data_IF_106978486278
#
_entry.id   IF_106978486278
#
_cell.length_a   1.000
_cell.length_b   1.000
_cell.length_c   1.000
_cell.angle_alpha   90.00
_cell.angle_beta   90.00
_cell.angle_gamma   90.00
#
_symmetry.space_group_name_H-M   'P 1'
#
loop_
_entity.id
_entity.type
_entity.pdbx_description
1 polymer ?
#
# COMPACT_ATOMS: atom_id res chain seq x y z
N UNK A 1 -1.81 11.64 -17.24
CA UNK A 1 -1.29 10.92 -16.01
C UNK A 1 -1.86 11.82 -15.09
N UNK A 2 -3.01 10.49 -14.16
CA UNK A 2 -3.55 10.60 -13.15
C UNK A 2 -2.80 11.18 -11.88
N UNK A 3 -2.72 12.14 -11.23
CA UNK A 3 -1.83 12.73 -10.40
C UNK A 3 -1.88 12.45 -9.12
N UNK A 4 -2.65 11.52 -8.72
CA UNK A 4 -3.12 10.73 -7.31
C UNK A 4 -2.60 9.25 -7.37
N UNK A 5 -1.56 9.08 -6.99
CA UNK A 5 -1.61 7.92 -7.22
C UNK A 5 0.03 7.99 -6.06
N UNK A 6 0.03 6.99 -5.23
CA UNK A 6 0.98 6.91 -3.83
C UNK A 6 1.79 5.35 -4.08
N UNK A 7 2.86 5.28 -3.64
CA UNK A 7 3.81 4.18 -3.75
C UNK A 7 4.00 3.92 -2.55
N UNK A 8 3.99 2.83 -1.87
CA UNK A 8 4.11 1.96 -0.40
C UNK A 8 5.12 0.34 -0.39
N UNK A 9 6.13 0.62 0.70
CA UNK A 9 6.37 -1.23 0.60
C UNK A 9 5.72 -2.05 1.78
N UNK A 10 6.28 -3.18 1.64
CA UNK A 10 5.32 -4.21 2.82
C UNK A 10 6.34 -5.69 2.36
N UNK A 11 6.25 -6.61 3.44
CA UNK A 11 7.10 -7.95 3.32
C UNK A 11 6.17 -9.05 2.64
N UNK A 12 7.04 -10.26 1.52
CA UNK A 12 6.41 -10.99 1.04
C UNK A 12 6.84 -12.64 2.00
N UNK A 13 6.23 -13.89 1.46
CA UNK A 13 6.77 -15.11 1.73
C UNK A 13 6.39 -15.72 0.34
N UNK A 14 7.27 -17.18 0.45
CA UNK A 14 6.34 -18.13 -0.20
C UNK A 14 5.52 -19.05 0.38
N UNK A 15 4.28 -19.95 -0.17
CA UNK A 15 3.74 -20.84 0.45
C UNK A 15 2.87 -21.69 -0.56
N UNK A 16 3.26 -22.99 -0.42
CA UNK A 16 2.84 -24.06 -1.55
C UNK A 16 2.59 -23.52 -2.94
N UNK A 17 4.12 -23.15 -3.54
CA UNK A 17 4.06 -22.25 -4.95
C UNK A 17 3.22 -20.88 -4.89
N UNK A 18 2.34 -20.48 -3.85
CA UNK A 18 2.05 -19.77 -3.88
C UNK A 18 2.80 -18.10 -3.43
N UNK A 19 2.94 -17.19 -3.59
CA UNK A 19 3.09 -15.98 -2.58
C UNK A 19 2.18 -14.89 -2.05
N UNK A 20 2.60 -15.11 -0.17
CA UNK A 20 1.33 -14.61 0.41
C UNK A 20 1.98 -13.54 1.23
N UNK A 21 1.37 -12.19 2.10
CA UNK A 21 1.73 -12.17 2.78
C UNK A 21 0.80 -10.39 3.21
N UNK A 22 1.07 -9.76 4.06
CA UNK A 22 0.55 -8.46 4.11
C UNK A 22 1.25 -7.06 3.29
N UNK A 23 0.31 -6.68 2.42
CA UNK A 23 0.81 -5.19 1.91
C UNK A 23 0.69 -4.04 2.63
N UNK A 24 -0.28 -4.22 3.69
CA UNK A 24 -0.14 -2.92 4.53
C UNK A 24 -0.37 -3.53 5.63
N UNK A 25 0.22 -3.48 6.84
CA UNK A 25 -0.25 -3.60 8.04
C UNK A 25 -0.70 -2.29 8.85
N UNK A 26 -1.69 -2.67 9.89
CA UNK A 26 -2.67 -2.13 10.40
C UNK A 26 -1.76 -1.05 11.47
N UNK A 27 -1.63 0.23 11.82
CA UNK A 27 -1.38 0.97 12.35
C UNK A 27 -0.13 1.05 12.99
N UNK A 28 0.99 0.18 11.87
CA UNK A 28 2.27 0.18 11.96
C UNK A 28 2.46 1.27 10.88
N UNK A 29 3.43 2.62 11.63
CA UNK A 29 4.40 3.52 11.70
C UNK A 29 5.46 2.85 10.27
N UNK A 30 4.97 4.05 9.01
CA UNK A 30 6.01 3.89 7.89
C UNK A 30 7.88 4.18 8.63
N UNK A 31 8.48 3.57 7.47
CA UNK A 31 9.38 4.66 7.91
C UNK A 31 9.44 5.91 7.26
N UNK A 32 10.47 6.86 7.78
CA UNK A 32 10.35 8.17 7.58
C UNK A 32 9.96 8.62 5.97
N UNK A 33 9.30 9.17 5.47
CA UNK A 33 8.67 9.18 4.17
C UNK A 33 9.76 10.63 3.87
N UNK A 34 10.58 10.39 2.94
CA UNK A 34 11.17 11.48 3.19
C UNK A 34 12.29 12.58 3.57
N UNK A 35 12.50 12.19 4.93
CA UNK A 35 12.53 12.95 5.98
C UNK A 35 11.63 14.11 6.56
N UNK A 36 10.45 13.86 6.05
CA UNK A 36 9.26 14.60 6.13
C UNK A 36 7.94 14.18 7.29
N UNK A 37 7.86 13.06 7.05
CA UNK A 37 6.10 12.42 7.61
C UNK A 37 6.73 11.19 7.65
N UNK A 38 5.68 10.70 8.81
CA UNK A 38 5.04 9.27 8.87
C UNK A 38 3.91 9.10 8.31
N UNK A 39 3.62 8.15 7.91
CA UNK A 39 2.47 7.21 7.75
C UNK A 39 1.97 6.01 8.08
N UNK A 40 0.38 6.09 8.55
CA UNK A 40 -0.24 5.12 9.12
C UNK A 40 -1.50 4.85 8.26
N UNK A 41 -1.85 3.04 8.06
CA UNK A 41 -3.39 2.99 7.46
C UNK A 41 -4.20 2.86 8.89
N UNK A 42 -5.48 3.08 8.79
CA UNK A 42 -6.19 2.82 10.12
C UNK A 42 -6.74 1.29 9.59
N UNK A 43 -7.42 0.41 10.60
CA UNK A 43 -7.86 -1.33 10.37
C UNK A 43 -8.57 -1.02 9.02
N UNK A 44 -8.80 -1.52 7.96
CA UNK A 44 -9.89 -1.23 7.01
C UNK A 44 -9.34 -0.36 6.07
N UNK A 45 -8.83 0.25 6.24
CA UNK A 45 -8.56 1.63 4.70
C UNK A 45 -8.91 1.06 3.52
N UNK A 46 -9.00 0.04 2.99
CA UNK A 46 -9.03 -0.13 1.76
C UNK A 46 -10.38 -1.08 1.69
N UNK A 47 -11.57 -0.96 2.56
CA UNK A 47 -12.50 -1.97 2.89
C UNK A 47 -13.76 -1.42 1.20
N UNK A 48 -13.62 -0.37 1.66
CA UNK A 48 -14.47 0.10 0.38
C UNK A 48 -14.20 0.08 -1.07
N UNK A 49 -12.56 0.05 -0.76
CA UNK A 49 -11.91 -0.22 -2.49
C UNK A 49 -12.13 -1.72 -2.94
N UNK A 50 -11.79 -2.90 -2.20
CA UNK A 50 -12.55 -3.85 -2.18
C UNK A 50 -13.30 -4.72 -2.46
N UNK A 51 -14.56 -3.38 -2.17
CA UNK A 51 -16.10 -3.67 -2.37
C UNK A 51 -16.47 -3.10 -3.51
N UNK A 52 -15.91 -2.13 -3.55
CA UNK A 52 -16.23 -1.61 -5.09
C UNK A 52 -16.13 -2.32 -6.70
N UNK A 53 -15.40 -3.61 -5.97
CA UNK A 53 -15.32 -4.67 -7.02
C UNK A 53 -13.46 -4.21 -8.60
N UNK A 54 -13.23 -2.85 -8.06
CA UNK A 54 -12.46 -2.52 -8.72
C UNK A 54 -11.01 -3.70 -9.05
N UNK A 55 -10.64 -3.61 -10.39
CA UNK A 55 -9.98 -4.77 -10.68
C UNK A 55 -8.02 -4.25 -10.53
N UNK A 56 -7.56 -5.12 -9.21
CA UNK A 56 -5.93 -4.56 -8.99
C UNK A 56 -5.01 -5.52 -9.12
N UNK A 57 -4.15 -4.91 -9.85
CA UNK A 57 -2.83 -6.01 -10.39
C UNK A 57 -1.76 -6.19 -9.78
N UNK A 58 -1.31 -7.16 -9.31
CA UNK A 58 -0.23 -7.60 -9.34
C UNK A 58 1.24 -7.53 -9.83
N UNK A 59 1.78 -6.87 -10.16
CA UNK A 59 3.15 -6.54 -10.87
C UNK A 59 3.81 -7.03 -11.03
N UNK A 60 5.73 -7.00 -11.50
CA UNK A 60 7.04 -6.85 -11.10
C UNK A 60 7.55 -5.62 -11.59
N UNK A 61 7.99 -4.98 -10.77
CA UNK A 61 8.82 -3.14 -10.77
C UNK A 61 7.68 -2.43 -11.55
N UNK A 62 6.54 -2.60 -11.01
CA UNK A 62 5.26 -1.28 -10.95
C UNK A 62 5.26 -1.46 -12.68
N UNK A 63 6.09 -2.53 -13.57
CA UNK A 63 5.24 -2.61 -15.33
C UNK A 63 4.18 -3.10 -15.21
N UNK A 64 3.33 -2.79 -16.19
CA UNK A 64 2.45 -3.14 -16.30
C UNK A 64 2.82 -4.73 -17.45
N UNK A 65 3.72 -4.28 -18.52
CA UNK A 65 4.11 -5.60 -18.72
C UNK A 65 4.48 -6.72 -18.19
N UNK A 66 4.81 -6.55 -16.98
CA UNK A 66 5.22 -7.66 -15.70
C UNK A 66 3.62 -8.14 -15.01
N UNK A 67 2.74 -8.23 -15.62
CA UNK A 67 1.73 -8.71 -14.86
C UNK A 67 2.00 -10.10 -14.25
N UNK A 68 1.77 -9.97 -13.31
CA UNK A 68 1.85 -11.46 -12.36
C UNK A 68 0.20 -12.08 -11.86
N UNK A 69 -0.81 -11.34 -12.34
CA UNK A 69 -2.04 -11.42 -11.70
C UNK A 69 -3.15 -10.51 -11.41
N UNK A 70 -4.28 -10.62 -10.85
CA UNK A 70 -5.00 -9.69 -10.65
C UNK A 70 -6.66 -10.31 -10.78
N UNK A 71 -7.28 -9.31 -9.76
CA UNK A 71 -8.57 -9.73 -8.71
C UNK A 71 -9.29 -9.88 -9.80
N UNK A 72 -9.58 -9.71 -11.02
CA UNK A 72 -10.56 -10.45 -11.99
C UNK A 72 -10.62 -11.45 -12.77
N UNK A 73 -9.58 -12.06 -12.86
CA UNK A 73 -9.02 -13.49 -12.79
C UNK A 73 -8.99 -14.25 -11.99
N UNK A 74 -9.30 -13.74 -10.54
CA UNK A 74 -9.06 -14.59 -8.98
C UNK A 74 -7.36 -15.16 -8.86
N UNK A 75 -6.80 -14.78 -9.66
CA UNK A 75 -5.13 -15.41 -9.49
C UNK A 75 -4.08 -14.67 -8.70
N UNK A 76 -5.26 -13.26 -8.32
CA UNK A 76 -4.62 -12.29 -6.78
C UNK A 76 -5.72 -12.44 -5.72
N UNK A 77 -6.19 -12.85 -4.59
CA UNK A 77 -6.38 -12.61 -3.69
C UNK A 77 -6.30 -11.62 -3.11
N UNK A 78 -7.00 -11.03 -2.17
CA UNK A 78 -7.18 -9.54 -1.53
C UNK A 78 -8.03 -9.84 -0.27
N UNK A 79 -7.58 -9.56 0.80
CA UNK A 79 -8.49 -9.61 1.72
C UNK A 79 -8.31 -8.42 3.22
N UNK A 80 -8.86 -8.02 3.65
CA UNK A 80 -8.34 -7.44 5.32
C UNK A 80 -8.64 -8.16 6.82
N UNK A 81 -7.89 -8.18 7.29
CA UNK A 81 -8.03 -9.08 8.49
C UNK A 81 -7.70 -7.75 9.84
N UNK A 82 -7.86 -8.60 11.03
CA UNK A 82 -7.00 -7.57 12.53
C UNK A 82 -5.51 -6.88 11.80
N UNK A 83 -4.69 -7.60 11.08
CA UNK A 83 -3.62 -7.74 11.09
C UNK A 83 -3.30 -6.60 9.89
N UNK A 84 -3.97 -6.59 8.56
CA UNK A 84 -3.40 -6.33 7.50
C UNK A 84 -4.18 -5.87 6.27
N UNK A 85 -3.75 -5.73 5.21
CA UNK A 85 -4.62 -6.01 3.66
C UNK A 85 -3.63 -7.31 3.51
N UNK A 86 -4.33 -8.26 3.31
CA UNK A 86 -3.36 -9.39 2.51
C UNK A 86 -3.69 -9.62 1.41
N UNK A 87 -2.85 -10.45 1.25
CA UNK A 87 -3.04 -10.95 -0.30
C UNK A 87 -2.64 -11.90 -0.32
N UNK A 88 -2.83 -13.00 -1.62
CA UNK A 88 -2.50 -14.50 -1.99
C UNK A 88 -2.27 -14.26 -3.67
N UNK A 89 -1.48 -14.40 -4.00
CA UNK A 89 -1.30 -14.41 -5.22
C UNK A 89 -0.64 -15.68 -5.99
N UNK A 90 -1.51 -16.25 -7.08
CA UNK A 90 -1.41 -17.60 -7.96
C UNK A 90 -0.05 -16.86 -9.29
N UNK A 91 1.04 -16.90 -8.93
CA UNK A 91 2.06 -16.56 -10.13
C UNK A 91 2.00 -16.92 -11.34
N UNK A 92 2.07 -16.75 -12.61
CA UNK A 92 1.60 -17.83 -13.78
C UNK A 92 3.22 -18.12 -14.19
N UNK A 93 2.84 -19.31 -14.75
CA UNK A 93 4.10 -19.86 -15.31
C UNK A 93 4.84 -19.38 -16.74
N UNK A 94 4.78 -18.05 -16.34
CA UNK A 94 6.03 -17.51 -17.52
C UNK A 94 7.34 -17.79 -17.07
N UNK A 95 8.47 -16.64 -17.30
CA UNK A 95 9.69 -16.63 -16.74
C UNK A 95 9.62 -16.02 -16.04
N UNK A 96 8.88 -14.58 -15.92
CA UNK A 96 8.50 -13.87 -15.05
C UNK A 96 8.44 -14.08 -13.48
N UNK A 97 7.09 -14.89 -13.68
CA UNK A 97 6.49 -15.84 -12.98
C UNK A 97 7.53 -16.72 -11.71
N UNK A 98 8.06 -17.46 -12.60
CA UNK A 98 9.04 -18.61 -12.54
C UNK A 98 9.90 -17.54 -11.68
N UNK A 99 10.83 -16.64 -12.08
CA UNK A 99 11.66 -16.10 -11.91
C UNK A 99 11.75 -14.87 -10.53
N UNK A 100 10.39 -14.63 -10.35
CA UNK A 100 9.67 -14.13 -9.36
C UNK A 100 9.59 -14.71 -7.53
N UNK A 101 9.31 -16.21 -8.11
CA UNK A 101 9.11 -17.91 -6.86
C UNK A 101 10.68 -17.93 -6.16
N UNK A 102 11.42 -17.96 -7.43
CA UNK A 102 12.89 -18.19 -7.11
C UNK A 102 13.60 -16.93 -6.58
N UNK A 103 13.48 -16.00 -6.64
CA UNK A 103 13.65 -14.54 -6.05
C UNK A 103 13.34 -14.49 -4.84
N UNK A 104 12.20 -15.25 -4.45
CA UNK A 104 11.59 -14.97 -3.21
C UNK A 104 11.82 -15.39 -2.10
N UNK A 105 11.73 -17.19 -2.69
CA UNK A 105 12.41 -18.27 -2.53
C UNK A 105 14.08 -18.26 -1.59
N UNK A 106 14.30 -17.34 -2.31
CA UNK A 106 16.12 -17.25 -1.63
C UNK A 106 16.07 -16.14 -1.38
N UNK A 107 15.19 -15.13 -0.99
CA UNK A 107 15.40 -13.74 -0.19
C UNK A 107 15.84 -12.64 -0.96
N UNK A 108 15.81 -13.10 -1.94
CA UNK A 108 16.69 -11.83 -3.13
C UNK A 108 15.47 -10.82 -3.33
N UNK A 109 14.55 -11.17 -2.90
CA UNK A 109 13.01 -10.23 -3.27
C UNK A 109 12.38 -10.82 -1.97
N UNK A 110 12.91 -9.77 -0.83
CA UNK A 110 12.18 -9.93 0.79
C UNK A 110 10.96 -9.10 0.67
N UNK A 111 10.24 -7.92 -0.08
CA UNK A 111 9.41 -6.63 -0.15
C UNK A 111 8.78 -6.78 -1.47
N UNK A 112 7.74 -5.92 -1.23
CA UNK A 112 6.43 -5.69 -1.97
C UNK A 112 6.30 -3.90 -2.19
N UNK A 113 5.80 -3.83 -2.86
CA UNK A 113 5.00 -2.23 -2.96
C UNK A 113 3.67 -2.29 -3.38
N UNK A 114 2.91 -1.14 -3.43
CA UNK A 114 1.74 -0.95 -3.53
C UNK A 114 1.41 0.37 -4.03
N UNK A 115 0.57 0.45 -5.13
CA UNK A 115 -0.33 2.33 -5.62
C UNK A 115 -1.58 2.25 -5.08
N UNK A 116 -1.71 3.19 -4.46
CA UNK A 116 -3.02 3.46 -3.78
C UNK A 116 -3.47 5.53 -4.00
N UNK A 117 -4.87 5.32 -3.45
CA UNK A 117 -5.01 6.83 -3.62
C UNK A 117 -5.52 7.40 -2.26
N UNK A 118 -5.34 7.82 -1.19
CA UNK A 118 -6.07 8.56 -0.04
C UNK A 118 -7.26 8.85 -0.54
N UNK A 119 -8.34 8.23 -0.06
CA UNK A 119 -9.73 8.87 -0.28
C UNK A 119 -10.23 9.75 1.26
N UNK A 120 -9.57 9.67 2.26
CA UNK A 120 -10.46 9.65 3.74
C UNK A 120 -8.88 10.17 4.42
N UNK A 121 -7.65 11.29 5.01
CA UNK A 121 -6.73 11.05 5.19
C UNK A 121 -6.88 12.07 6.39
N UNK A 122 -6.55 12.19 7.74
CA UNK A 122 -5.86 13.39 8.65
C UNK A 122 -4.39 13.41 9.05
N UNK A 123 -3.95 14.76 9.52
CA UNK A 123 -3.26 15.49 9.34
C UNK A 123 -2.56 15.31 10.81
N UNK A 124 -1.56 15.12 11.77
CA UNK A 124 -0.96 15.53 12.61
C UNK A 124 -0.01 16.15 12.73
N UNK A 125 -0.02 17.76 12.87
CA UNK A 125 1.55 18.84 13.05
C UNK A 125 1.68 19.28 13.77
N UNK A 126 0.87 18.31 15.04
CA UNK A 126 1.26 18.69 16.75
C UNK A 126 2.60 17.93 17.09
N UNK A 127 2.94 17.23 15.80
CA UNK A 127 4.57 16.17 15.77
C UNK A 127 5.65 16.75 14.75
N UNK A 128 6.64 16.47 15.07
CA UNK A 128 7.51 16.66 14.15
C UNK A 128 8.61 15.49 14.23
N UNK A 129 8.67 14.87 12.80
CA UNK A 129 8.09 14.97 11.66
C UNK A 129 6.75 14.41 11.80
N UNK A 130 5.31 15.55 10.79
CA UNK A 130 3.91 15.03 11.20
C UNK A 130 3.61 13.49 10.93
N UNK A 131 2.90 13.23 11.46
CA UNK A 131 1.89 12.12 11.46
C UNK A 131 0.79 12.07 10.31
N UNK A 132 0.70 11.09 8.80
CA UNK A 132 -0.78 10.79 8.34
C UNK A 132 -1.17 9.92 8.37
N UNK A 133 -2.34 9.98 8.79
CA UNK A 133 -3.76 9.05 9.16
C UNK A 133 -4.39 8.42 7.72
N UNK A 134 -4.31 7.37 7.39
CA UNK A 134 -4.81 7.13 6.06
C UNK A 134 -6.17 6.39 7.04
N UNK A 135 -7.55 6.38 6.53
CA UNK A 135 -8.76 6.30 7.21
C UNK A 135 -9.64 5.71 5.70
N UNK A 136 -9.29 5.78 4.64
CA UNK A 136 -10.24 5.39 3.25
C UNK A 136 -8.85 5.40 2.24
N UNK A 137 -8.49 4.45 1.03
CA UNK A 137 -8.07 4.27 0.33
C UNK A 137 -8.61 3.61 -0.95
N UNK A 138 -8.36 4.13 -2.08
CA UNK A 138 -8.75 3.13 -3.29
C UNK A 138 -7.08 2.54 -4.11
N UNK A 139 -7.22 1.32 -3.72
CA UNK A 139 -6.03 0.09 -4.13
C UNK A 139 -6.03 0.05 -5.64
N UNK A 140 -4.80 0.63 -5.94
CA UNK A 140 -4.73 0.54 -7.65
C UNK A 140 -3.64 -0.54 -7.86
N UNK A 141 -2.82 -0.76 -7.19
CA UNK A 141 -2.11 -2.33 -7.97
C UNK A 141 -1.12 -2.42 -6.39
N UNK A 142 -0.61 -3.97 -6.40
CA UNK A 142 0.77 -4.67 -5.79
C UNK A 142 1.65 -4.82 -6.41
N UNK A 143 2.90 -4.73 -6.43
CA UNK A 143 4.00 -4.87 -7.06
C UNK A 143 5.36 -5.66 -6.47
N UNK A 144 6.21 -6.71 -6.88
CA UNK A 144 6.88 -7.35 -5.93
C UNK A 144 8.08 -6.51 -6.84
N UNK A 145 9.30 -5.73 -5.79
CA UNK A 145 10.34 -5.04 -6.39
C UNK A 145 11.81 -5.75 -5.50
N UNK A 146 12.42 -5.68 -6.07
CA UNK A 146 14.23 -5.56 -5.77
C UNK A 146 13.98 -4.41 -4.46
N UNK A 147 13.67 -3.18 -5.34
CA UNK A 147 14.17 -1.77 -4.35
C UNK A 147 12.88 -1.06 -3.82
N UNK A 148 12.10 -1.30 -2.45
CA UNK A 148 11.25 -0.83 -2.19
C UNK A 148 11.28 0.77 -1.75
N UNK A 149 11.59 1.02 -2.81
CA UNK A 149 12.28 2.84 -2.70
C UNK A 149 11.00 3.87 -3.42
N UNK A 150 10.76 4.63 -2.56
CA UNK A 150 9.21 5.61 -3.33
C UNK A 150 10.31 6.65 -4.25
N UNK A 151 9.23 6.73 -5.49
CA UNK A 151 9.68 7.71 -6.13
C UNK A 151 9.74 9.20 -5.92
N UNK A 152 10.54 10.09 -6.84
CA UNK A 152 10.24 11.38 -6.45
C UNK A 152 8.87 11.91 -6.56
N UNK A 153 8.17 11.43 -7.45
CA UNK A 153 6.74 11.55 -7.89
C UNK A 153 5.76 11.50 -6.85
N UNK A 154 5.84 10.38 -6.08
CA UNK A 154 4.99 10.20 -5.00
C UNK A 154 5.00 11.36 -4.19
N UNK A 155 6.08 11.35 -3.58
CA UNK A 155 6.74 12.46 -2.93
C UNK A 155 5.87 13.91 -3.22
N UNK A 156 5.76 14.02 -4.16
CA UNK A 156 4.63 15.62 -4.99
C UNK A 156 3.64 15.24 -4.37
N UNK A 157 3.34 14.37 -4.65
CA UNK A 157 1.76 14.32 -4.64
C UNK A 157 1.00 14.32 -3.07
N UNK A 158 2.28 13.72 -2.17
CA UNK A 158 2.34 13.69 -1.09
C UNK A 158 2.01 14.39 -0.19
N UNK A 159 3.13 15.95 -0.58
CA UNK A 159 3.65 17.10 -0.05
C UNK A 159 2.12 18.08 -0.54
N UNK A 160 1.43 17.89 -1.50
CA UNK A 160 0.67 18.62 -2.01
C UNK A 160 -0.36 18.18 -0.93
N UNK A 161 -0.86 16.94 -0.77
CA UNK A 161 -1.86 16.43 0.28
C UNK A 161 -1.50 17.12 1.57
N UNK A 162 -0.46 17.17 2.24
CA UNK A 162 0.09 17.85 3.15
C UNK A 162 -0.37 19.24 3.14
N UNK A 163 0.19 20.01 2.53
CA UNK A 163 0.43 21.24 2.17
C UNK A 163 -1.21 21.49 2.19
N UNK A 164 -2.27 20.89 1.61
CA UNK A 164 -4.01 21.06 1.74
C UNK A 164 -4.41 20.80 2.96
N UNK A 165 -3.66 19.97 3.96
CA UNK A 165 -4.33 19.68 4.69
C UNK A 165 -3.79 20.69 5.84
N UNK A 166 -2.66 21.45 5.87
CA UNK A 166 -2.08 22.32 6.68
C UNK A 166 -2.81 23.62 6.27
N UNK A 167 -3.01 23.95 5.46
CA UNK A 167 -4.16 25.36 5.05
C UNK A 167 -5.90 24.53 5.29
N UNK A 168 -6.03 23.86 6.30
CA UNK A 168 -7.58 23.19 6.69
C UNK A 168 -7.21 22.41 8.27
N UNK A 169 -7.64 23.54 8.99
CA UNK A 169 -7.09 22.81 10.31
C UNK A 169 -8.27 21.85 10.87
N UNK A 170 -9.53 22.21 10.53
CA UNK A 170 -10.55 21.61 10.91
C UNK A 170 -10.88 20.17 11.21
N UNK A 171 -10.35 18.92 10.97
CA UNK A 171 -10.28 17.94 11.59
C UNK A 171 -9.26 17.10 12.31
N UNK A 172 -8.41 17.87 13.87
CA UNK A 172 -7.92 17.49 14.33
C UNK A 172 -8.39 17.12 15.94
N UNK A 173 -9.70 17.29 15.71
CA UNK A 173 -10.39 17.39 16.63
C UNK A 173 -11.60 16.11 17.16
N UNK A 174 -11.55 14.97 15.99
CA UNK A 174 -12.73 13.94 16.50
C UNK A 174 -12.17 13.06 16.51
N UNK A 175 -10.60 12.01 16.92
CA UNK A 175 -10.19 11.10 17.17
C UNK A 175 -9.55 11.21 18.58
N UNK A 176 -9.99 11.94 19.07
CA UNK A 176 -9.51 11.96 20.79
C UNK A 176 -10.86 11.48 21.36
N UNK A 177 -12.04 11.94 20.76
CA UNK A 177 -13.50 11.27 21.72
C UNK A 177 -13.96 9.69 20.98
N UNK A 178 -13.03 9.70 20.38
CA UNK A 178 -13.55 7.99 19.72
C UNK A 178 -12.92 7.10 20.83
N UNK A 179 -11.59 7.34 21.69
CA UNK A 179 -11.10 6.08 22.15
C UNK A 179 -11.38 6.41 23.68
N UNK A 180 -12.13 7.10 24.16
CA UNK A 180 -12.85 7.31 25.46
C UNK A 180 -13.96 6.85 25.86
N UNK A 181 -14.54 5.75 24.65
CA UNK A 181 -15.78 5.27 24.71
C UNK A 181 -15.70 4.13 24.56
#
# INVERSE_FOLDING_TARGET
MNKDFEIRSASVSVKNNKLVGYVVPWNSRSQLIWGEFYEVFAPYAFKDSLASGNDVRALYEHDYKGLLGRTASRTLILSEDNTGLRFELDPPDTQTGRDLLELVGRGDISGMSFGFRATKESWDFNQDPCLRTITDAELLEITFTATPAYSESDVEIARRSMQLARQRPDNARQWAELLEL
#
